data_IF_189097064211
#
_entry.id   IF_189097064211
#
_cell.length_a   1.000
_cell.length_b   1.000
_cell.length_c   1.000
_cell.angle_alpha   90.00
_cell.angle_beta   90.00
_cell.angle_gamma   90.00
#
_symmetry.space_group_name_H-M   'P 1'
#
loop_
_entity.id
_entity.type
_entity.pdbx_description
1 polymer ?
#
# COMPACT_ATOMS: atom_id res chain seq x y z
N UNK A 1 5.90 1.73 17.02
CA UNK A 1 6.93 1.64 15.17
C UNK A 1 6.61 2.70 14.79
N UNK A 2 8.38 3.17 14.44
CA UNK A 2 8.31 4.32 13.80
C UNK A 2 8.16 3.72 11.88
N UNK A 3 7.78 5.21 11.58
CA UNK A 3 7.14 5.60 10.39
C UNK A 3 8.82 5.58 9.65
N UNK A 4 8.61 4.69 8.59
CA UNK A 4 9.78 4.16 7.51
C UNK A 4 8.80 4.34 6.07
N UNK A 5 10.41 4.85 5.29
CA UNK A 5 10.22 5.01 3.53
C UNK A 5 10.00 3.34 3.50
N UNK A 6 9.57 3.35 2.46
CA UNK A 6 9.26 2.02 0.90
C UNK A 6 9.04 2.32 0.13
N UNK A 7 9.87 2.01 -1.14
CA UNK A 7 9.92 2.19 -2.40
C UNK A 7 8.87 1.74 -3.00
N UNK A 8 7.67 2.10 -4.18
CA UNK A 8 7.40 0.92 -4.64
C UNK A 8 7.77 0.25 -5.80
N UNK A 9 7.69 -0.57 -5.79
CA UNK A 9 7.89 -1.18 -6.71
C UNK A 9 7.47 -1.41 -8.60
N UNK A 10 6.06 -0.76 -8.41
CA UNK A 10 5.28 -0.29 -9.56
C UNK A 10 5.81 1.11 -9.98
N UNK A 11 5.60 1.70 -9.35
CA UNK A 11 6.04 3.55 -10.30
C UNK A 11 7.71 4.16 -9.49
N UNK A 12 8.47 3.08 -8.35
CA UNK A 12 9.44 3.37 -7.89
C UNK A 12 9.28 5.07 -7.00
N UNK A 13 8.41 5.42 -6.48
CA UNK A 13 8.31 6.31 -5.91
C UNK A 13 8.54 5.88 -4.35
N UNK A 14 9.15 6.50 -3.58
CA UNK A 14 9.00 6.48 -1.94
C UNK A 14 7.60 6.61 -1.51
N UNK A 15 7.06 6.39 -0.54
CA UNK A 15 5.92 6.48 0.59
C UNK A 15 6.19 5.94 1.42
N UNK A 16 5.82 6.80 2.76
CA UNK A 16 5.27 6.76 4.40
C UNK A 16 4.80 5.02 4.50
N UNK A 17 5.29 4.35 5.32
CA UNK A 17 4.71 3.42 5.73
C UNK A 17 4.37 3.89 7.20
N UNK A 18 3.56 4.21 7.74
CA UNK A 18 3.40 4.85 9.08
C UNK A 18 2.59 4.01 10.05
N UNK A 19 2.95 4.52 11.40
CA UNK A 19 2.72 3.07 12.94
C UNK A 19 1.40 3.05 12.38
N UNK A 20 0.07 3.90 11.95
CA UNK A 20 -0.88 3.40 11.96
C UNK A 20 -1.25 2.26 10.72
N UNK A 21 -0.90 2.60 9.40
CA UNK A 21 -0.72 1.30 8.85
C UNK A 21 -0.14 0.19 9.03
N UNK A 22 1.16 0.32 9.89
CA UNK A 22 2.17 -1.52 10.34
C UNK A 22 0.57 -1.97 11.56
N UNK A 23 -0.07 -1.00 12.42
CA UNK A 23 -1.08 -1.44 12.96
C UNK A 23 -2.13 -1.96 12.26
N UNK A 24 -2.18 -1.43 11.30
CA UNK A 24 -3.63 -1.68 10.28
C UNK A 24 -3.45 -3.21 9.63
N UNK A 25 -2.21 -3.34 9.51
CA UNK A 25 -1.47 -4.58 8.53
C UNK A 25 -1.08 -5.86 9.43
N UNK A 26 -0.73 -5.75 10.75
CA UNK A 26 -0.66 -6.38 11.92
C UNK A 26 -2.56 -6.69 12.06
N UNK A 27 -3.30 -5.63 12.18
CA UNK A 27 -4.49 -6.33 12.95
C UNK A 27 -5.19 -7.35 11.81
N UNK A 28 -4.75 -7.01 10.60
CA UNK A 28 -5.43 -7.21 9.55
C UNK A 28 -4.80 -8.71 9.43
N UNK A 29 -3.44 -9.29 10.11
CA UNK A 29 -2.96 -10.72 9.82
C UNK A 29 -2.01 -10.60 8.67
N UNK A 30 -1.53 -9.50 8.05
CA UNK A 30 -0.36 -9.54 7.05
C UNK A 30 0.60 -8.96 8.25
N UNK A 31 1.82 -9.90 7.62
CA UNK A 31 3.13 -10.28 8.18
C UNK A 31 3.68 -9.37 7.15
N UNK A 32 3.65 -9.26 5.84
CA UNK A 32 4.41 -8.89 5.14
C UNK A 32 4.09 -7.43 5.05
N UNK A 33 5.12 -6.45 4.51
CA UNK A 33 5.32 -4.89 4.37
C UNK A 33 4.49 -4.53 3.12
N UNK A 34 3.76 -3.54 2.87
CA UNK A 34 3.78 -2.91 1.29
C UNK A 34 4.40 -3.26 0.37
N UNK A 35 4.77 -3.39 -0.79
CA UNK A 35 5.55 -3.31 -1.87
C UNK A 35 5.19 -2.26 -2.64
N UNK A 36 3.63 -1.63 -2.44
CA UNK A 36 3.45 -0.80 -3.16
C UNK A 36 3.02 0.53 -2.67
N UNK A 37 2.89 1.64 -2.92
CA UNK A 37 2.38 3.16 -2.66
C UNK A 37 0.59 3.09 -2.89
N UNK A 38 0.18 3.75 -1.82
CA UNK A 38 -1.37 3.44 -1.58
C UNK A 38 -1.94 4.72 -3.27
N UNK A 39 -1.00 5.11 -3.65
CA UNK A 39 -1.58 5.21 -4.94
C UNK A 39 -1.57 4.60 -5.65
N UNK A 40 -0.70 3.95 -5.76
CA UNK A 40 -0.62 2.23 -7.05
C UNK A 40 -1.59 1.39 -6.89
N UNK A 41 -1.65 0.78 -5.15
CA UNK A 41 -2.87 0.18 -4.88
C UNK A 41 -4.30 0.93 -5.16
N UNK A 42 -4.78 1.62 -5.07
CA UNK A 42 -6.08 2.84 -5.43
C UNK A 42 -5.77 2.94 -6.97
N UNK A 43 -5.03 2.88 -7.78
CA UNK A 43 -5.36 2.69 -9.09
C UNK A 43 -5.21 1.58 -9.80
N UNK A 44 -5.00 0.51 -9.23
CA UNK A 44 -5.47 -1.15 -9.65
C UNK A 44 -7.00 -0.94 -8.98
N UNK A 45 -7.37 -0.96 -7.78
CA UNK A 45 -8.84 -0.96 -7.06
C UNK A 45 -9.22 0.08 -8.52
N UNK A 46 -9.13 0.47 -8.64
CA UNK A 46 -9.89 1.66 -9.59
C UNK A 46 -10.07 1.14 -11.01
N UNK A 47 -9.21 0.79 -11.71
CA UNK A 47 -9.21 -0.38 -12.61
C UNK A 47 -10.29 -1.44 -12.81
N UNK A 48 -10.25 -2.38 -11.70
CA UNK A 48 -10.74 -3.39 -11.51
C UNK A 48 -12.73 -3.04 -11.60
N UNK A 49 -12.55 -1.67 -11.39
CA UNK A 49 -14.29 -1.30 -11.54
C UNK A 49 -14.87 -0.95 -12.61
N UNK A 50 -13.49 -0.75 -13.51
CA UNK A 50 -14.05 -0.10 -15.14
C UNK A 50 -14.19 -1.41 -15.90
N UNK A 51 -14.52 -2.19 -15.63
CA UNK A 51 -14.39 -3.57 -16.51
C UNK A 51 -16.19 -4.44 -16.29
N UNK A 52 -16.91 -3.50 -15.24
CA UNK A 52 -17.83 -3.18 -15.16
C UNK A 52 -19.21 -2.83 -15.88
N UNK A 53 -19.44 -2.71 -17.47
CA UNK A 53 -20.46 -1.85 -18.11
C UNK A 53 -20.26 -2.71 -19.34
#
# INVERSE_FOLDING_TARGET
>A
MADRNITCKDCGKEFIFTEGEQAFYKEKGFENDPVRCPECRKARKNSRNSYSK
#
